data_IF_268126480822
#
_entry.id   IF_268126480822
#
_cell.length_a   1.000
_cell.length_b   1.000
_cell.length_c   1.000
_cell.angle_alpha   90.00
_cell.angle_beta   90.00
_cell.angle_gamma   90.00
#
_symmetry.space_group_name_H-M   'P 1'
#
loop_
_entity.id
_entity.type
_entity.pdbx_description
1 polymer ?
#
# COMPACT_ATOMS: atom_id res chain seq x y z
N UNK A 1 -18.81 1.17 -1.81
CA UNK A 1 -17.68 2.18 -2.33
C UNK A 1 -15.73 1.62 -2.29
N UNK A 2 -15.53 1.70 -3.14
CA UNK A 2 -13.57 1.76 -3.19
C UNK A 2 -13.49 3.05 -2.96
N UNK A 3 -12.62 3.49 -1.94
CA UNK A 3 -12.13 4.71 -2.43
C UNK A 3 -10.42 4.53 -2.49
N UNK A 4 -9.88 4.81 -3.07
CA UNK A 4 -8.79 4.88 -3.45
C UNK A 4 -8.01 6.62 -3.27
N UNK A 5 -7.24 6.15 -2.22
CA UNK A 5 -6.55 7.00 -1.49
C UNK A 5 -4.67 7.23 -1.36
N UNK A 6 -3.98 7.81 -0.86
CA UNK A 6 -2.51 8.04 -0.24
C UNK A 6 -2.98 8.25 1.40
N UNK A 7 -1.77 7.52 1.63
CA UNK A 7 -1.29 7.12 3.31
C UNK A 7 -0.02 7.69 3.96
N UNK A 8 0.61 9.00 4.06
CA UNK A 8 1.65 9.21 4.14
C UNK A 8 1.54 8.98 6.12
N UNK A 9 2.74 8.40 6.39
CA UNK A 9 3.16 8.35 7.48
C UNK A 9 4.42 9.24 7.22
N UNK A 10 4.22 9.56 9.14
CA UNK A 10 5.39 10.92 9.71
C UNK A 10 6.64 10.00 9.29
N UNK A 11 7.03 8.93 9.25
CA UNK A 11 8.06 7.85 9.07
C UNK A 11 8.61 7.79 7.39
N UNK A 12 7.68 8.41 6.73
CA UNK A 12 8.64 8.69 5.44
C UNK A 12 7.82 7.44 4.34
N UNK A 13 6.98 6.45 5.01
CA UNK A 13 6.41 5.20 4.06
C UNK A 13 4.79 6.26 3.99
N UNK A 14 4.63 5.82 2.44
CA UNK A 14 3.74 6.21 1.40
C UNK A 14 2.95 4.78 1.11
N UNK A 15 1.66 4.89 1.58
CA UNK A 15 0.74 3.97 0.80
C UNK A 15 -0.20 4.70 -0.63
N UNK A 16 -0.33 4.39 -1.62
CA UNK A 16 -1.28 4.57 -2.39
C UNK A 16 -1.80 3.45 -3.20
N UNK A 17 -3.12 3.48 -2.81
CA UNK A 17 -4.11 2.48 -3.25
C UNK A 17 -5.74 2.45 -3.40
N UNK A 18 -6.15 1.05 -2.98
CA UNK A 18 -7.30 0.82 -2.91
C UNK A 18 -7.34 0.62 -1.30
N UNK A 19 -8.74 1.41 -0.59
CA UNK A 19 -9.10 1.30 0.48
C UNK A 19 -10.52 0.94 0.67
N UNK A 20 -10.96 -0.13 1.39
CA UNK A 20 -13.01 -0.14 1.69
C UNK A 20 -12.70 0.26 3.41
N UNK A 21 -12.00 -0.24 3.89
CA UNK A 21 -12.17 -0.13 5.89
C UNK A 21 -10.89 0.36 5.59
N UNK A 22 -9.71 -0.86 5.59
CA UNK A 22 -8.74 -0.78 5.58
C UNK A 22 -8.18 -0.96 4.23
N UNK A 23 -6.42 -1.07 4.42
CA UNK A 23 -5.91 -1.49 2.64
C UNK A 23 -6.04 -2.83 2.55
N UNK A 24 -6.63 -2.78 1.41
CA UNK A 24 -7.26 -3.79 0.62
C UNK A 24 -7.47 -3.51 -0.90
N UNK A 25 -7.48 -4.50 -1.41
CA UNK A 25 -6.89 -4.81 -3.08
C UNK A 25 -5.72 -4.38 -3.28
N UNK A 26 -5.28 -3.62 -4.91
CA UNK A 26 -4.38 -3.58 -5.50
C UNK A 26 -3.92 -2.07 -4.45
N UNK A 27 -2.16 -2.05 -4.29
CA UNK A 27 -1.53 -1.01 -3.75
C UNK A 27 -0.73 -0.66 -4.27
N UNK A 28 0.09 0.20 -3.96
CA UNK A 28 1.50 0.84 -4.26
C UNK A 28 2.37 1.21 -2.85
N UNK A 29 2.97 0.36 -1.79
CA UNK A 29 3.41 0.50 -0.82
C UNK A 29 5.14 1.44 -1.06
N UNK A 30 5.50 2.49 -0.47
CA UNK A 30 6.87 3.05 -0.85
C UNK A 30 7.27 2.96 0.32
N UNK A 31 8.58 2.23 1.11
CA UNK A 31 9.34 2.55 2.06
C UNK A 31 9.86 3.68 1.75
N UNK A 32 10.66 4.11 3.11
CA UNK A 32 11.09 5.22 3.26
C UNK A 32 12.72 5.22 2.77
N UNK A 33 13.00 3.93 2.67
CA UNK A 33 14.71 3.91 1.51
C UNK A 33 14.28 4.43 0.04
N UNK A 34 13.37 4.19 0.08
CA UNK A 34 13.01 4.58 -1.97
C UNK A 34 12.29 3.11 -2.43
N UNK A 35 12.07 2.17 -1.76
CA UNK A 35 11.59 0.53 -2.26
C UNK A 35 10.30 1.49 -2.45
N UNK A 36 9.63 0.15 -3.19
CA UNK A 36 7.79 0.35 -3.20
C UNK A 36 7.48 -0.66 -3.91
N UNK A 37 6.98 -1.50 -3.11
CA UNK A 37 6.27 -2.73 -3.05
C UNK A 37 4.65 -2.57 -3.98
N UNK A 38 4.73 -3.04 -4.94
CA UNK A 38 3.32 -3.28 -5.83
C UNK A 38 3.33 -4.37 -5.85
N UNK A 39 1.25 -4.31 -5.02
CA UNK A 39 0.80 -5.86 -4.84
C UNK A 39 -0.16 -5.58 -4.76
N UNK A 40 -1.29 -6.78 -4.38
CA UNK A 40 -2.32 -6.83 -3.41
C UNK A 40 -1.94 -6.51 -2.27
N UNK A 41 -3.26 -5.96 -1.31
CA UNK A 41 -3.19 -5.81 -0.03
C UNK A 41 -4.13 -6.44 0.55
N UNK A 42 -4.64 -7.05 1.74
CA UNK A 42 -5.26 -7.55 2.16
C UNK A 42 -5.38 -7.47 4.24
N UNK A 43 -6.45 -6.40 4.53
CA UNK A 43 -6.45 -6.14 6.01
C UNK A 43 -5.52 -5.04 6.48
N UNK A 44 -4.74 -4.39 5.90
CA UNK A 44 -3.53 -3.77 6.05
C UNK A 44 -2.41 -4.51 5.79
N UNK A 45 -2.38 -5.73 5.45
CA UNK A 45 -1.01 -6.52 5.17
C UNK A 45 -0.84 -6.60 3.83
N UNK A 46 0.12 -6.32 3.27
CA UNK A 46 0.73 -6.63 1.99
C UNK A 46 0.91 -8.57 2.10
N UNK A 47 0.57 -8.90 0.81
CA UNK A 47 0.77 -10.16 0.04
C UNK A 47 2.26 -10.47 0.09
N UNK A 48 2.89 -11.41 -0.17
CA UNK A 48 4.04 -11.74 -0.53
C UNK A 48 3.81 -11.41 -2.11
N UNK A 49 2.76 -12.04 -2.60
CA UNK A 49 2.88 -12.28 -4.68
C UNK A 49 2.75 -10.65 -4.79
N UNK A 50 3.62 -9.71 -3.98
CA UNK A 50 3.63 -8.51 -4.94
C UNK A 50 5.37 -8.60 -5.27
N UNK A 51 5.50 -7.29 -5.99
CA UNK A 51 6.53 -6.90 -6.44
C UNK A 51 7.55 -5.82 -5.36
N UNK A 52 8.27 -6.20 -5.12
CA UNK A 52 9.18 -5.06 -4.59
C UNK A 52 10.24 -4.11 -5.62
N UNK A 53 10.16 -3.12 -5.79
CA UNK A 53 10.85 -2.41 -7.04
C UNK A 53 11.38 -0.96 -6.38
#
# INVERSE_FOLDING_TARGET
MNCTGRLEHPSGRVYAGEFKTMLHGAGTYTFPNGAKYIGPFNENKYVWSGRLV
#
